data_IF_445439799795
#
_entry.id   IF_445439799795
#
_cell.length_a   1.000
_cell.length_b   1.000
_cell.length_c   1.000
_cell.angle_alpha   90.00
_cell.angle_beta   90.00
_cell.angle_gamma   90.00
#
_symmetry.space_group_name_H-M   'P 1'
#
loop_
_entity.id
_entity.type
_entity.pdbx_description
1 polymer ?
#
# COMPACT_ATOMS: atom_id res chain seq x y z
N UNK A 1 -27.14 -18.04 1.40
CA UNK A 1 -28.09 -16.96 2.38
C UNK A 1 -27.46 -17.05 3.85
N UNK A 2 -26.48 -16.35 4.70
CA UNK A 2 -25.91 -16.68 5.26
C UNK A 2 -25.42 -14.88 5.64
N UNK A 3 -26.22 -14.46 6.38
CA UNK A 3 -25.72 -12.66 6.43
C UNK A 3 -24.60 -12.39 6.92
N UNK A 4 -23.75 -12.23 6.07
CA UNK A 4 -22.57 -11.18 6.20
C UNK A 4 -22.98 -9.63 6.14
N UNK A 5 -23.73 -9.19 7.07
CA UNK A 5 -24.08 -7.90 7.05
C UNK A 5 -23.87 -7.38 8.53
N UNK A 6 -23.10 -6.96 8.31
CA UNK A 6 -21.81 -5.66 9.61
C UNK A 6 -21.33 -6.06 10.58
N UNK A 7 -19.99 -6.30 9.48
CA UNK A 7 -18.97 -6.28 10.23
C UNK A 7 -18.12 -4.82 10.05
N UNK A 8 -18.28 -3.86 11.22
CA UNK A 8 -17.28 -2.84 10.77
C UNK A 8 -16.15 -2.85 10.75
N UNK A 9 -15.52 -3.82 11.09
CA UNK A 9 -14.28 -4.07 11.17
C UNK A 9 -13.88 -5.50 9.24
N UNK A 10 -13.14 -5.51 8.88
CA UNK A 10 -12.91 -5.83 7.29
C UNK A 10 -12.66 -7.24 7.96
N UNK A 11 -12.01 -7.86 8.70
CA UNK A 11 -11.44 -9.27 9.20
C UNK A 11 -12.54 -9.79 10.14
N UNK A 12 -12.97 -11.36 9.91
CA UNK A 12 -13.65 -11.77 11.13
C UNK A 12 -13.44 -13.51 11.06
N UNK A 13 -13.61 -14.13 12.34
CA UNK A 13 -13.54 -15.36 12.74
C UNK A 13 -15.01 -16.01 12.75
N UNK A 14 -14.97 -16.77 11.59
CA UNK A 14 -16.01 -17.74 12.28
C UNK A 14 -15.76 -18.64 12.77
N UNK A 15 -16.30 -18.58 14.35
CA UNK A 15 -16.56 -19.64 15.30
C UNK A 15 -16.41 -21.10 15.25
N UNK A 16 -17.63 -21.20 14.38
CA UNK A 16 -17.90 -22.89 13.88
C UNK A 16 -16.75 -23.41 13.14
N UNK A 17 -16.14 -22.73 12.79
CA UNK A 17 -15.04 -23.44 11.95
C UNK A 17 -13.35 -23.20 12.75
N UNK A 18 -13.34 -22.36 13.45
CA UNK A 18 -12.12 -22.30 14.42
C UNK A 18 -12.00 -23.56 15.24
N UNK A 19 -10.61 -23.75 14.66
CA UNK A 19 -10.05 -25.26 16.07
C UNK A 19 -9.03 -24.70 16.93
N UNK A 20 -9.14 -23.50 16.84
CA UNK A 20 -8.24 -23.23 18.15
C UNK A 20 -7.06 -23.37 18.70
N UNK A 21 -6.27 -23.58 17.09
CA UNK A 21 -4.75 -24.26 16.98
C UNK A 21 -4.02 -23.06 17.43
N UNK A 22 -4.30 -21.93 17.38
CA UNK A 22 -3.14 -20.86 17.53
C UNK A 22 -2.28 -20.14 16.35
N UNK A 23 -2.36 -20.58 15.50
CA UNK A 23 -1.37 -20.38 14.20
C UNK A 23 -2.00 -19.11 14.26
N UNK A 24 -2.78 -18.20 13.79
CA UNK A 24 -3.36 -17.24 13.71
C UNK A 24 -2.44 -16.12 14.90
N UNK A 25 -2.36 -16.18 15.98
CA UNK A 25 -1.83 -15.71 16.55
C UNK A 25 -0.22 -15.71 16.75
N UNK A 26 0.41 -16.62 16.38
CA UNK A 26 1.89 -17.04 15.97
C UNK A 26 2.35 -16.31 14.64
N UNK A 27 1.56 -16.49 13.98
CA UNK A 27 1.97 -15.41 12.47
C UNK A 27 1.52 -14.21 12.48
N UNK A 28 0.67 -13.62 13.64
CA UNK A 28 0.37 -12.21 13.64
C UNK A 28 1.84 -11.18 14.02
N UNK A 29 2.58 -10.26 12.69
CA UNK A 29 3.62 -9.72 13.10
C UNK A 29 2.84 -8.64 14.14
N UNK A 30 2.00 -8.54 14.15
CA UNK A 30 1.26 -7.08 15.14
C UNK A 30 0.72 -7.50 16.58
N UNK A 31 0.94 -8.64 16.69
CA UNK A 31 0.36 -9.14 18.45
C UNK A 31 -0.92 -9.05 18.47
N UNK A 32 -1.71 -8.56 17.19
CA UNK A 32 -3.25 -8.33 16.91
C UNK A 32 -4.18 -9.33 17.50
N UNK A 33 -3.73 -10.51 17.39
CA UNK A 33 -4.89 -11.56 17.31
C UNK A 33 -4.31 -12.32 18.98
N UNK A 34 -5.64 -12.74 20.17
CA UNK A 34 -5.50 -12.53 20.90
C UNK A 34 -6.13 -13.85 21.66
N UNK A 35 -5.54 -15.00 22.43
CA UNK A 35 -6.34 -15.96 23.05
C UNK A 35 -7.10 -15.58 24.59
N UNK A 36 -8.53 -15.74 24.56
CA UNK A 36 -9.45 -15.01 25.86
C UNK A 36 -10.25 -16.38 25.82
N UNK A 37 -11.32 -15.79 25.94
CA UNK A 37 -12.03 -17.59 26.19
C UNK A 37 -12.36 -18.05 24.77
N UNK A 38 -12.41 -16.84 23.51
CA UNK A 38 -12.10 -17.00 22.12
C UNK A 38 -11.47 -16.62 21.78
N UNK A 39 -10.57 -17.00 20.29
CA UNK A 39 -9.65 -16.03 19.92
C UNK A 39 -10.29 -14.65 19.43
N UNK A 40 -9.86 -13.64 19.63
CA UNK A 40 -10.18 -12.41 19.15
C UNK A 40 -9.08 -11.52 18.39
N UNK A 41 -9.90 -10.63 17.33
CA UNK A 41 -9.11 -9.58 16.74
C UNK A 41 -8.83 -8.21 17.56
N UNK A 42 -7.91 -7.43 17.76
CA UNK A 42 -7.89 -6.18 18.12
C UNK A 42 -7.69 -5.48 16.90
N UNK A 43 -9.26 -4.62 16.81
CA UNK A 43 -9.01 -3.60 15.37
C UNK A 43 -7.87 -2.72 15.70
N UNK A 44 -7.51 -2.16 16.75
CA UNK A 44 -6.33 -1.09 16.33
C UNK A 44 -4.81 -1.65 15.85
N UNK A 45 -4.46 -2.84 16.92
CA UNK A 45 -3.14 -3.54 16.61
C UNK A 45 -3.27 -3.80 15.25
N UNK A 46 -4.21 -4.57 14.66
CA UNK A 46 -4.41 -5.04 13.55
C UNK A 46 -3.80 -4.38 12.05
N UNK A 47 -3.02 -4.40 11.40
CA UNK A 47 -2.42 -3.79 9.96
C UNK A 47 -3.20 -4.72 8.97
N UNK A 48 -4.02 -5.13 8.75
CA UNK A 48 -4.79 -5.88 7.76
C UNK A 48 -4.46 -6.46 6.64
N UNK A 49 -2.96 -7.17 7.27
CA UNK A 49 -2.00 -7.51 6.48
C UNK A 49 -2.50 -8.55 5.71
N UNK A 50 -3.64 -9.31 6.03
CA UNK A 50 -4.14 -11.16 5.94
C UNK A 50 -3.41 -11.95 5.52
N UNK A 51 -1.75 -12.18 6.69
CA UNK A 51 -1.19 -13.42 6.96
C UNK A 51 -1.78 -14.84 7.77
N UNK A 52 -2.58 -13.91 8.91
CA UNK A 52 -2.88 -14.79 9.57
C UNK A 52 -4.41 -15.37 8.48
N UNK A 53 -4.89 -15.17 8.00
CA UNK A 53 -6.02 -15.81 7.00
C UNK A 53 -5.51 -16.90 5.91
N UNK A 54 -4.45 -16.30 5.53
CA UNK A 54 -3.23 -17.29 4.69
C UNK A 54 -2.92 -18.52 4.80
N UNK A 55 -2.56 -18.42 6.83
CA UNK A 55 -1.84 -19.37 7.41
C UNK A 55 -3.24 -20.28 8.11
N UNK A 56 -4.30 -20.00 8.24
CA UNK A 56 -5.17 -20.48 9.09
C UNK A 56 -5.65 -21.66 7.79
N UNK A 57 -5.43 -22.74 8.72
CA UNK A 57 -5.26 -24.10 8.15
C UNK A 57 -7.01 -24.60 7.85
N UNK A 58 -8.02 -24.18 9.07
CA UNK A 58 -9.47 -24.17 8.84
C UNK A 58 -9.99 -23.59 8.10
N UNK A 59 -9.28 -22.43 7.35
CA UNK A 59 -10.19 -21.41 6.67
C UNK A 59 -11.27 -20.30 7.44
N UNK A 60 -11.08 -20.51 8.69
CA UNK A 60 -11.86 -19.40 10.14
C UNK A 60 -12.06 -18.24 9.37
N UNK A 61 -10.74 -17.44 8.96
CA UNK A 61 -10.41 -16.15 9.29
C UNK A 61 -10.72 -15.33 7.55
N UNK A 62 -11.78 -14.81 7.68
CA UNK A 62 -12.83 -14.15 6.24
C UNK A 62 -12.39 -12.75 6.42
N UNK A 63 -11.82 -12.72 5.29
CA UNK A 63 -11.03 -11.19 4.49
C UNK A 63 -12.08 -10.81 3.80
N UNK A 64 -12.79 -9.34 4.23
CA UNK A 64 -13.43 -8.37 2.92
C UNK A 64 -13.25 -7.77 2.13
N UNK A 65 -11.33 -7.17 1.95
CA UNK A 65 -10.78 -6.98 0.46
C UNK A 65 -9.91 -7.93 0.53
N UNK A 66 -9.95 -8.12 -1.08
CA UNK A 66 -9.58 -9.75 -1.75
C UNK A 66 -10.22 -11.06 -1.12
N UNK A 67 -10.64 -10.97 -0.94
CA UNK A 67 -11.45 -12.29 -0.37
C UNK A 67 -10.69 -13.34 -1.62
N UNK A 68 -10.88 -14.37 -1.31
CA UNK A 68 -10.15 -15.84 -2.14
C UNK A 68 -11.19 -15.64 -3.19
N UNK A 69 -12.11 -15.94 -2.86
CA UNK A 69 -13.08 -15.76 -4.62
C UNK A 69 -13.34 -14.82 -5.11
N UNK A 70 -12.91 -13.22 -4.23
CA UNK A 70 -12.79 -12.12 -5.60
C UNK A 70 -11.07 -12.79 -6.34
N UNK A 71 -10.04 -12.95 -5.33
CA UNK A 71 -8.91 -13.34 -6.09
C UNK A 71 -9.50 -14.41 -7.45
N UNK A 72 -9.94 -15.69 -7.11
CA UNK A 72 -10.26 -16.48 -8.02
C UNK A 72 -10.36 -15.70 -9.65
N UNK A 73 -11.80 -15.01 -9.05
CA UNK A 73 -12.54 -14.66 -10.17
C UNK A 73 -11.53 -13.60 -11.08
N UNK A 74 -10.71 -12.65 -10.20
CA UNK A 74 -9.50 -11.52 -11.29
C UNK A 74 -8.20 -12.69 -11.89
N UNK A 75 -8.56 -14.17 -11.29
CA UNK A 75 -7.20 -14.92 -12.10
C UNK A 75 -7.83 -15.40 -12.70
N UNK A 76 -9.16 -15.65 -13.31
CA UNK A 76 -10.13 -16.63 -14.42
C UNK A 76 -10.17 -15.34 -15.36
N UNK A 77 -10.03 -14.37 -15.50
CA UNK A 77 -9.52 -12.79 -15.63
C UNK A 77 -8.64 -12.37 -16.70
N UNK A 78 -7.32 -13.23 -15.67
CA UNK A 78 -5.98 -12.63 -16.34
C UNK A 78 -5.96 -13.78 -17.44
N UNK A 79 -6.67 -15.15 -16.94
CA UNK A 79 -6.26 -16.34 -17.37
C UNK A 79 -6.85 -16.53 -19.35
N UNK A 80 -7.84 -15.81 -19.20
CA UNK A 80 -8.18 -15.66 -20.32
C UNK A 80 -7.99 -14.73 -21.53
N UNK A 81 -7.05 -13.95 -20.82
CA UNK A 81 -6.23 -13.03 -21.59
C UNK A 81 -4.73 -13.72 -22.06
N UNK A 82 -4.12 -13.92 -21.00
CA UNK A 82 -2.92 -14.77 -21.01
C UNK A 82 -2.52 -15.94 -20.11
N UNK A 83 -1.84 -16.82 -20.88
CA UNK A 83 -1.25 -17.76 -20.11
C UNK A 83 -0.61 -17.55 -18.48
N UNK A 84 0.05 -16.64 -18.29
CA UNK A 84 0.66 -16.08 -16.99
C UNK A 84 -0.19 -15.15 -15.87
N UNK A 85 0.41 -14.96 -15.00
CA UNK A 85 -0.45 -14.25 -13.94
C UNK A 85 0.63 -13.98 -13.10
N UNK A 86 0.59 -12.48 -12.34
CA UNK A 86 1.75 -12.00 -11.71
C UNK A 86 0.90 -11.70 -10.60
N UNK A 87 1.41 -11.52 -9.18
CA UNK A 87 1.02 -11.08 -7.90
C UNK A 87 1.89 -9.89 -7.75
N UNK A 88 2.22 -8.78 -7.46
CA UNK A 88 2.50 -8.07 -6.63
C UNK A 88 2.10 -7.20 -5.47
N UNK A 89 3.15 -6.83 -4.59
CA UNK A 89 3.02 -6.00 -3.28
C UNK A 89 2.64 -5.07 -3.73
N UNK A 90 1.61 -4.14 -3.36
CA UNK A 90 1.48 -2.58 -3.70
C UNK A 90 2.35 -1.43 -3.12
N UNK A 91 3.62 -1.92 -2.03
CA UNK A 91 4.25 -1.04 -1.80
C UNK A 91 5.13 -0.66 -3.18
N UNK A 92 5.28 -1.93 -4.10
CA UNK A 92 6.43 -2.05 -5.20
C UNK A 92 5.98 -1.04 -6.16
N UNK A 93 5.88 0.24 -6.68
CA UNK A 93 5.80 1.14 -7.85
C UNK A 93 6.35 0.53 -9.06
N UNK A 94 7.58 -0.06 -8.84
CA UNK A 94 7.85 -1.03 -10.45
C UNK A 94 6.78 -1.87 -11.41
N UNK A 95 6.03 -2.79 -10.14
CA UNK A 95 5.18 -4.12 -10.00
C UNK A 95 3.97 -3.15 -10.90
N UNK A 96 4.24 -1.96 -11.56
CA UNK A 96 2.81 -1.20 -12.26
C UNK A 96 1.96 -2.26 -13.29
N UNK A 97 2.62 -2.74 -13.88
CA UNK A 97 1.87 -3.66 -14.98
C UNK A 97 1.77 -5.53 -14.12
N UNK A 98 1.80 -5.26 -13.03
CA UNK A 98 1.27 -6.55 -12.61
C UNK A 98 -0.24 -7.23 -12.41
N UNK A 99 -1.15 -7.94 -12.71
CA UNK A 99 -2.17 -8.22 -12.82
C UNK A 99 -2.60 -7.92 -11.33
N UNK A 100 -2.26 -8.70 -10.49
CA UNK A 100 -2.91 -8.52 -9.26
C UNK A 100 -2.31 -7.28 -8.11
N UNK A 101 -2.45 -6.72 -7.95
CA UNK A 101 -1.86 -5.74 -6.60
C UNK A 101 -2.27 -5.99 -4.99
N UNK A 102 -1.85 -7.07 -4.40
CA UNK A 102 -2.56 -7.17 -3.13
C UNK A 102 -1.79 -6.08 -1.75
N UNK A 103 -2.07 -5.76 -1.32
CA UNK A 103 -1.62 -4.97 -0.05
C UNK A 103 -0.44 -5.70 0.70
N UNK A 104 -0.39 -6.80 0.98
CA UNK A 104 0.66 -7.65 0.90
C UNK A 104 0.89 -9.27 0.33
N UNK A 105 1.64 -9.86 -0.17
CA UNK A 105 1.88 -11.09 -0.62
C UNK A 105 1.89 -11.87 0.40
N UNK A 106 2.01 -11.55 1.39
CA UNK A 106 1.96 -12.70 2.62
C UNK A 106 0.45 -12.90 2.96
N UNK A 107 -0.51 -12.34 2.42
CA UNK A 107 -1.86 -12.56 2.46
C UNK A 107 -2.60 -13.81 1.18
N UNK A 108 -1.39 -13.80 0.44
CA UNK A 108 -1.35 -14.99 -0.76
C UNK A 108 -1.34 -16.57 -0.21
N UNK A 109 -2.54 -16.88 -0.10
CA UNK A 109 -3.12 -18.70 0.17
C UNK A 109 -2.31 -18.95 -0.80
N UNK A 110 -1.98 -20.47 -0.48
CA UNK A 110 -1.64 -21.55 -1.76
C UNK A 110 -2.74 -22.16 -2.12
N UNK A 111 -3.64 -22.22 -2.15
CA UNK A 111 -5.10 -22.34 -2.88
C UNK A 111 -5.26 -21.67 -4.15
N UNK A 112 -4.66 -19.93 -3.90
CA UNK A 112 -4.59 -19.27 -5.09
C UNK A 112 -4.16 -19.66 -6.34
N UNK A 113 -2.39 -20.00 -5.64
CA UNK A 113 -1.20 -20.19 -6.43
C UNK A 113 -2.07 -21.68 -7.23
N UNK A 114 -2.05 -22.55 -6.35
CA UNK A 114 -2.66 -24.08 -6.77
C UNK A 114 -4.30 -23.84 -7.86
N UNK A 115 -4.60 -22.98 -7.51
CA UNK A 115 -5.75 -22.27 -8.50
C UNK A 115 -5.66 -22.19 -9.61
N UNK A 116 -4.56 -20.80 -10.04
CA UNK A 116 -4.13 -20.72 -10.87
C UNK A 116 -3.24 -21.75 -12.41
N UNK A 117 -2.78 -22.73 -11.33
CA UNK A 117 -2.14 -23.59 -12.40
C UNK A 117 -3.32 -24.45 -12.76
N UNK A 118 -4.14 -24.52 -11.75
CA UNK A 118 -5.21 -25.44 -12.07
C UNK A 118 -6.23 -24.90 -13.58
N UNK A 119 -6.22 -23.72 -13.53
CA UNK A 119 -7.07 -22.88 -14.82
C UNK A 119 -6.02 -22.89 -16.06
N UNK A 120 -5.01 -23.33 -16.14
CA UNK A 120 -4.35 -23.35 -17.11
C UNK A 120 -3.14 -22.41 -17.54
N UNK A 121 -3.01 -21.63 -16.20
CA UNK A 121 -1.53 -20.86 -16.12
C UNK A 121 0.01 -21.64 -15.73
N UNK A 122 0.74 -20.99 -16.91
CA UNK A 122 1.66 -21.61 -17.42
C UNK A 122 3.12 -21.13 -16.54
N UNK A 123 2.86 -20.06 -15.81
CA UNK A 123 3.96 -19.24 -15.18
C UNK A 123 3.11 -18.43 -14.16
N UNK A 124 3.87 -18.21 -12.75
CA UNK A 124 2.92 -17.35 -12.05
C UNK A 124 3.99 -16.31 -11.51
N UNK A 125 3.63 -15.22 -11.56
CA UNK A 125 5.04 -14.06 -11.15
C UNK A 125 4.72 -13.50 -9.72
N UNK A 126 5.43 -13.86 -8.51
CA UNK A 126 5.53 -13.04 -7.47
C UNK A 126 6.20 -12.06 -6.86
N UNK A 127 6.19 -10.69 -7.19
CA UNK A 127 6.98 -9.55 -6.49
C UNK A 127 6.35 -9.10 -4.79
N UNK A 128 7.21 -9.58 -4.51
CA UNK A 128 7.14 -9.32 -2.91
C UNK A 128 8.39 -8.15 -2.48
N UNK A 129 7.96 -7.34 -1.31
CA UNK A 129 9.10 -6.63 -0.78
C UNK A 129 10.37 -7.75 -0.22
N UNK A 130 11.29 -6.91 -0.68
CA UNK A 130 12.53 -7.38 0.04
C UNK A 130 11.92 -7.37 1.82
N UNK A 131 13.11 -8.37 2.31
CA UNK A 131 12.85 -9.10 3.59
C UNK A 131 12.88 -7.35 4.59
N UNK A 132 13.98 -6.84 4.84
CA UNK A 132 14.08 -5.64 4.95
C UNK A 132 13.54 -3.96 4.58
N UNK A 133 12.85 -4.32 3.77
CA UNK A 133 12.24 -2.99 3.15
C UNK A 133 10.78 -3.68 4.07
N UNK A 134 10.59 -5.32 4.23
CA UNK A 134 8.78 -5.50 4.28
C UNK A 134 8.11 -4.25 5.14
N UNK A 135 6.89 -3.45 4.47
CA UNK A 135 5.89 -3.23 5.34
C UNK A 135 5.47 -3.52 6.48
N UNK A 136 5.42 -4.90 6.14
CA UNK A 136 4.25 -5.66 7.41
C UNK A 136 5.19 -6.90 7.92
N UNK A 137 6.57 -6.44 8.20
CA UNK A 137 7.73 -7.06 8.63
C UNK A 137 7.78 -8.53 8.53
N UNK A 138 7.06 -9.44 8.50
CA UNK A 138 6.94 -10.85 7.82
C UNK A 138 6.20 -11.23 6.86
N UNK A 139 5.56 -10.52 5.96
CA UNK A 139 4.72 -10.26 4.55
C UNK A 139 5.52 -11.08 3.48
N UNK A 140 6.66 -10.80 3.14
CA UNK A 140 7.72 -11.28 2.26
C UNK A 140 8.26 -12.90 2.69
N UNK A 141 8.37 -13.03 4.15
CA UNK A 141 9.20 -14.40 4.74
C UNK A 141 8.16 -15.18 4.35
N UNK A 142 6.58 -14.56 5.18
CA UNK A 142 5.68 -15.43 4.84
C UNK A 142 5.01 -16.26 3.77
N UNK A 143 5.40 -15.40 2.84
CA UNK A 143 4.83 -15.71 1.44
C UNK A 143 5.77 -17.16 0.83
N UNK A 144 7.16 -16.97 0.87
CA UNK A 144 8.13 -17.28 0.63
C UNK A 144 8.57 -18.74 1.07
N UNK A 145 8.09 -18.66 2.40
CA UNK A 145 8.05 -20.16 3.00
C UNK A 145 7.38 -20.91 2.42
N UNK A 146 5.64 -20.50 2.48
CA UNK A 146 4.52 -21.16 1.67
C UNK A 146 4.88 -21.75 0.58
N UNK A 147 5.63 -20.44 -0.65
CA UNK A 147 5.65 -20.81 -1.92
C UNK A 147 6.91 -21.79 -2.41
N UNK A 148 7.93 -22.26 -1.84
CA UNK A 148 9.32 -22.63 -2.12
C UNK A 148 8.71 -23.96 -2.00
N UNK A 149 8.37 -25.28 -1.41
CA UNK A 149 7.66 -26.21 -0.87
C UNK A 149 6.86 -26.63 -2.64
N UNK A 150 5.97 -25.63 -2.69
CA UNK A 150 4.87 -25.79 -3.22
C UNK A 150 5.39 -25.45 -5.07
N UNK A 151 6.59 -24.75 -5.00
CA UNK A 151 6.99 -24.54 -6.43
C UNK A 151 7.87 -25.74 -6.64
N UNK A 152 8.99 -26.11 -5.80
CA UNK A 152 9.32 -27.62 -6.17
C UNK A 152 8.52 -28.87 -6.24
N UNK A 153 7.25 -29.09 -5.57
CA UNK A 153 6.03 -29.88 -6.52
C UNK A 153 5.92 -29.48 -7.54
N UNK A 154 5.75 -28.35 -8.11
CA UNK A 154 5.26 -28.22 -9.48
C UNK A 154 6.42 -28.29 -10.49
N UNK A 155 7.20 -28.03 -10.00
CA UNK A 155 8.51 -28.46 -10.54
C UNK A 155 8.62 -30.07 -11.18
N UNK A 156 8.14 -30.58 -10.06
CA UNK A 156 8.62 -31.87 -10.14
C UNK A 156 7.42 -32.85 -10.94
N UNK A 157 6.55 -32.34 -11.14
CA UNK A 157 4.78 -32.32 -11.93
C UNK A 157 5.06 -32.01 -13.65
N UNK A 158 6.13 -30.89 -13.97
CA UNK A 158 5.78 -30.45 -14.82
C UNK A 158 5.16 -29.18 -15.21
N UNK A 159 4.64 -28.85 -14.06
CA UNK A 159 3.39 -28.11 -14.33
C UNK A 159 3.68 -26.70 -13.74
N UNK A 160 3.83 -25.69 -15.05
CA UNK A 160 4.22 -24.37 -14.42
C UNK A 160 5.42 -23.86 -13.96
N UNK A 161 5.80 -22.85 -13.31
CA UNK A 161 7.04 -22.48 -12.65
C UNK A 161 6.24 -21.00 -12.04
N UNK A 162 6.38 -21.41 -10.41
CA UNK A 162 6.13 -19.73 -9.74
C UNK A 162 7.71 -19.68 -9.73
N UNK A 163 7.67 -17.76 -10.03
CA UNK A 163 9.21 -17.37 -10.13
C UNK A 163 8.61 -16.21 -9.23
N UNK A 164 9.82 -15.96 -8.21
CA UNK A 164 9.98 -14.75 -6.89
C UNK A 164 11.11 -13.80 -7.17
N UNK A 165 10.30 -12.46 -7.60
CA UNK A 165 11.28 -11.19 -7.75
C UNK A 165 10.76 -10.30 -6.56
N UNK A 166 11.87 -10.12 -5.68
CA UNK A 166 12.02 -8.64 -4.91
C UNK A 166 12.24 -7.63 -5.10
N UNK A 167 11.38 -7.26 -4.50
CA UNK A 167 11.40 -5.22 -4.88
C UNK A 167 11.47 -4.62 -3.76
N UNK A 168 12.01 -3.26 -3.98
CA UNK A 168 12.17 -2.63 -2.92
C UNK A 168 12.02 -1.00 -3.92
N UNK A 169 10.98 -0.27 -2.93
CA UNK A 169 11.08 1.16 -3.68
C UNK A 169 11.74 2.41 -2.68
N UNK A 170 12.58 2.07 -2.42
CA UNK A 170 13.67 2.69 -1.44
C UNK A 170 14.33 4.36 -2.35
N UNK A 171 14.34 5.33 -1.69
CA UNK A 171 14.81 6.11 -1.88
C UNK A 171 15.99 6.74 -2.63
N UNK A 172 16.10 7.28 -3.73
CA UNK A 172 17.25 7.38 -4.92
C UNK A 172 18.02 8.51 -4.75
N UNK A 173 19.64 8.97 -4.15
CA UNK A 173 19.98 10.15 -4.18
C UNK A 173 20.81 10.34 -5.36
N UNK A 174 20.53 11.84 -6.21
CA UNK A 174 21.48 12.50 -6.92
C UNK A 174 22.63 13.38 -5.73
N UNK A 175 23.92 12.96 -5.14
CA UNK A 175 24.87 13.72 -4.52
C UNK A 175 24.81 15.36 -5.27
N UNK A 176 24.92 15.02 -6.92
CA UNK A 176 25.24 16.39 -7.45
C UNK A 176 24.52 17.91 -7.18
N UNK A 177 23.26 16.98 -6.99
CA UNK A 177 22.26 18.07 -6.70
C UNK A 177 22.14 18.26 -5.24
N UNK A 178 22.32 17.91 -4.78
CA UNK A 178 22.36 18.11 -2.79
C UNK A 178 22.78 19.19 -2.69
N UNK A 179 22.30 20.26 -2.05
CA UNK A 179 23.03 21.27 -1.37
C UNK A 179 22.65 21.01 0.15
N UNK A 180 22.80 20.04 1.01
CA UNK A 180 23.37 19.43 1.92
C UNK A 180 22.48 20.27 3.45
N UNK A 181 21.02 20.85 3.17
CA UNK A 181 20.48 21.68 4.01
C UNK A 181 19.43 20.48 5.21
N UNK A 182 19.85 19.33 5.14
CA UNK A 182 19.66 18.54 5.96
C UNK A 182 18.11 18.50 6.53
N UNK A 183 16.86 18.96 5.61
CA UNK A 183 15.44 18.89 5.91
C UNK A 183 14.88 17.25 5.47
N UNK A 184 15.44 16.47 4.80
CA UNK A 184 15.50 15.13 4.30
C UNK A 184 15.71 14.30 5.21
N UNK A 185 16.86 14.66 6.56
CA UNK A 185 16.99 13.64 7.53
C UNK A 185 16.28 14.87 9.07
N UNK A 186 15.99 15.48 8.66
CA UNK A 186 15.08 16.15 10.12
C UNK A 186 13.54 14.95 9.72
N UNK A 187 12.69 15.57 8.29
CA UNK A 187 11.40 14.69 8.35
C UNK A 187 11.46 13.41 8.46
N UNK A 188 12.61 12.48 7.95
CA UNK A 188 12.23 10.62 8.31
C UNK A 188 12.54 10.56 9.26
N UNK A 189 11.12 9.86 9.47
CA UNK A 189 10.59 9.19 10.89
C UNK A 189 11.53 8.33 11.29
N UNK A 190 12.69 7.27 10.14
CA UNK A 190 12.69 6.06 10.46
C UNK A 190 14.67 6.37 10.87
N UNK A 191 15.02 7.33 10.62
CA UNK A 191 16.29 7.90 11.01
C UNK A 191 16.95 7.22 9.86
N UNK A 192 16.92 7.07 8.75
CA UNK A 192 17.40 6.69 7.53
C UNK A 192 17.99 7.50 6.72
N UNK A 193 18.37 8.82 7.03
CA UNK A 193 19.06 9.96 6.12
C UNK A 193 19.38 10.88 7.20
N UNK A 194 21.31 10.95 7.55
CA UNK A 194 21.76 11.08 8.24
C UNK A 194 23.01 12.23 7.70
N UNK A 195 23.42 13.19 8.18
CA UNK A 195 24.73 14.00 7.84
C UNK A 195 25.83 13.71 8.99
N UNK A 196 26.84 13.20 9.12
CA UNK A 196 28.18 13.49 9.30
C UNK A 196 28.47 14.70 9.93
N UNK A 197 29.27 14.70 11.00
CA UNK A 197 30.07 15.95 11.33
C UNK A 197 30.97 16.06 10.44
N UNK A 198 31.87 15.10 10.00
CA UNK A 198 32.70 15.20 8.74
C UNK A 198 32.49 15.39 7.45
N UNK A 199 31.35 15.15 7.24
CA UNK A 199 31.16 14.96 5.36
C UNK A 199 29.38 15.73 5.02
N UNK A 200 29.73 16.45 4.29
CA UNK A 200 27.80 17.49 3.92
C UNK A 200 27.83 16.36 2.96
N UNK A 201 28.27 14.86 2.79
CA UNK A 201 27.67 14.00 1.61
C UNK A 201 26.07 13.22 2.58
N UNK A 202 25.07 13.53 2.22
CA UNK A 202 23.98 12.73 2.71
C UNK A 202 24.39 11.46 2.69
N UNK A 203 24.32 10.50 3.85
CA UNK A 203 24.04 9.14 3.94
C UNK A 203 22.72 8.90 4.25
N UNK A 204 22.51 7.20 3.49
CA UNK A 204 21.22 6.71 3.88
C UNK A 204 21.67 5.40 4.42
N UNK A 205 21.22 5.36 5.23
CA UNK A 205 20.87 3.57 5.39
C UNK A 205 20.04 3.18 5.12
N UNK A 206 19.97 1.82 3.87
CA UNK A 206 18.89 1.77 3.06
C UNK A 206 17.92 0.63 3.85
N UNK A 207 18.57 -0.06 4.54
CA UNK A 207 18.17 -1.11 5.84
C UNK A 207 16.82 -0.01 6.44
N UNK A 208 16.93 1.17 6.50
CA UNK A 208 15.53 1.83 7.66
C UNK A 208 14.84 2.12 6.65
N UNK A 209 14.77 2.60 5.17
CA UNK A 209 13.97 3.06 4.41
C UNK A 209 13.06 2.25 3.88
N UNK A 210 11.77 3.17 4.48
CA UNK A 210 10.65 2.09 3.82
C UNK A 210 9.66 3.26 3.22
N UNK A 211 10.61 3.64 2.19
CA UNK A 211 10.22 4.49 0.72
C UNK A 211 9.20 5.05 0.83
N UNK A 212 8.95 5.90 2.14
CA UNK A 212 7.24 7.23 2.25
C UNK A 212 7.53 7.58 1.88
N UNK A 213 8.22 8.35 1.27
CA UNK A 213 8.38 9.90 0.40
C UNK A 213 8.83 10.95 0.85
N UNK A 214 8.34 11.15 2.25
CA UNK A 214 8.44 12.37 3.17
C UNK A 214 9.72 13.16 2.66
N UNK A 215 10.98 12.54 2.50
CA UNK A 215 12.44 13.39 2.33
C UNK A 215 11.99 14.01 0.80
N UNK A 216 11.25 12.89 0.27
CA UNK A 216 11.31 13.22 -1.40
C UNK A 216 10.73 15.15 -1.60
N UNK A 217 9.50 15.08 -0.78
CA UNK A 217 8.64 16.16 -0.82
C UNK A 217 8.59 17.35 0.38
N UNK A 218 10.05 17.20 0.63
CA UNK A 218 10.55 18.48 1.04
C UNK A 218 12.12 18.91 0.22
N UNK A 219 12.62 18.34 -0.55
CA UNK A 219 14.09 18.43 -1.46
C UNK A 219 13.85 19.62 -1.96
N UNK A 220 14.48 20.75 -1.78
CA UNK A 220 14.47 21.89 -2.72
C UNK A 220 15.07 21.71 -4.10
N UNK A 221 15.60 21.00 -4.67
CA UNK A 221 16.44 20.78 -5.13
C UNK A 221 16.63 19.46 -5.91
N UNK A 222 15.55 19.07 -5.81
CA UNK A 222 14.87 17.21 -6.12
C UNK A 222 15.97 16.08 -6.28
N UNK A 223 17.16 16.16 -5.46
CA UNK A 223 17.87 15.23 -5.37
C UNK A 223 17.81 14.13 -4.62
N UNK A 224 16.74 13.76 -4.28
CA UNK A 224 16.09 12.60 -3.57
C UNK A 224 14.57 11.97 -4.79
N UNK A 225 14.47 10.91 -5.39
CA UNK A 225 13.61 10.03 -5.70
C UNK A 225 13.11 9.02 -5.51
N UNK A 226 11.83 8.53 -5.37
CA UNK A 226 11.04 7.19 -5.82
C UNK A 226 10.73 6.72 -6.76
N UNK A 227 11.44 5.56 -7.38
CA UNK A 227 11.25 5.21 -8.98
C UNK A 227 9.22 5.45 -9.13
N UNK A 228 8.86 5.51 -10.50
CA UNK A 228 7.19 5.34 -10.25
C UNK A 228 6.61 6.73 -9.45
N UNK A 229 7.13 7.32 -8.83
CA UNK A 229 6.60 8.49 -7.94
C UNK A 229 7.18 9.98 -7.91
N UNK A 230 7.84 9.99 -9.73
CA UNK A 230 8.35 11.39 -9.82
C UNK A 230 7.16 12.68 -9.85
N UNK A 231 7.78 13.85 -9.78
CA UNK A 231 6.68 14.87 -9.77
C UNK A 231 6.27 14.72 -11.21
N UNK A 232 6.40 14.68 -12.26
CA UNK A 232 6.55 14.98 -13.44
C UNK A 232 4.98 13.53 -13.78
N UNK A 233 4.93 12.45 -13.12
CA UNK A 233 4.27 11.49 -13.58
C UNK A 233 2.92 12.03 -12.74
N UNK A 234 3.03 12.44 -11.48
CA UNK A 234 1.92 12.95 -11.46
C UNK A 234 1.39 14.18 -12.26
N UNK A 235 2.16 15.34 -11.79
CA UNK A 235 1.61 16.65 -13.23
C UNK A 235 0.22 16.01 -14.25
N UNK A 236 1.08 14.47 -14.91
CA UNK A 236 0.83 14.12 -16.26
C UNK A 236 -0.70 13.44 -15.53
N UNK A 237 -0.57 12.63 -14.61
CA UNK A 237 -2.05 11.65 -14.12
C UNK A 237 -2.88 12.71 -13.91
N UNK A 238 -2.67 13.84 -13.08
CA UNK A 238 -3.63 15.06 -13.01
C UNK A 238 -4.48 15.53 -14.43
N UNK A 239 -3.00 15.99 -15.14
CA UNK A 239 -3.70 16.61 -16.32
C UNK A 239 -4.34 15.65 -17.50
N UNK A 240 -4.26 14.26 -17.48
CA UNK A 240 -4.93 13.39 -17.68
C UNK A 240 -6.42 13.06 -17.31
N UNK A 241 -6.54 13.43 -15.94
CA UNK A 241 -8.00 12.53 -15.42
C UNK A 241 -8.86 14.15 -15.59
N UNK A 242 -8.22 15.07 -15.61
CA UNK A 242 -8.95 16.64 -16.20
C UNK A 242 -9.39 16.78 -17.65
N UNK A 243 -8.83 15.96 -18.17
CA UNK A 243 -8.84 15.58 -19.83
C UNK A 243 -10.36 14.78 -19.98
N UNK A 244 -9.93 13.82 -19.46
CA UNK A 244 -11.53 12.90 -18.75
C UNK A 244 -12.28 13.10 -18.08
N UNK A 245 -12.39 14.45 -17.61
CA UNK A 245 -13.85 15.23 -17.22
C UNK A 245 -13.55 15.30 -16.10
N UNK A 246 -12.58 15.15 -14.84
CA UNK A 246 -12.63 14.95 -13.34
C UNK A 246 -12.70 16.62 -13.22
N UNK A 247 -13.12 16.26 -11.97
CA UNK A 247 -13.36 18.45 -11.98
C UNK A 247 -12.52 18.17 -10.20
N UNK A 248 -13.02 17.14 -9.51
CA UNK A 248 -12.62 17.05 -8.28
C UNK A 248 -11.21 15.72 -8.23
N UNK A 249 -10.15 16.62 -7.50
CA UNK A 249 -8.99 15.34 -7.85
C UNK A 249 -8.48 15.11 -6.31
N UNK A 250 -8.48 13.56 -6.27
CA UNK A 250 -7.98 13.26 -4.94
C UNK A 250 -7.18 12.32 -4.89
N UNK A 251 -5.93 13.05 -4.38
CA UNK A 251 -4.47 12.59 -3.74
C UNK A 251 -4.47 11.65 -2.72
N UNK A 252 -4.58 10.21 -2.77
CA UNK A 252 -4.78 9.45 -1.70
C UNK A 252 -4.04 8.50 -1.22
N UNK A 253 -3.32 8.05 -0.14
CA UNK A 253 -2.45 7.10 0.60
C UNK A 253 -2.91 5.88 -0.27
N UNK A 254 -2.19 5.35 -0.52
CA UNK A 254 -2.25 4.09 -1.01
C UNK A 254 -2.58 2.85 -0.09
N UNK A 255 -2.72 3.13 1.26
CA UNK A 255 -2.88 2.55 2.25
C UNK A 255 -3.98 3.02 3.15
N UNK A 256 -4.74 3.90 2.78
CA UNK A 256 -5.75 4.11 3.52
C UNK A 256 -7.02 3.79 2.91
N UNK A 257 -6.68 3.39 1.53
CA UNK A 257 -7.86 2.71 0.76
C UNK A 257 -7.61 1.73 -0.32
N UNK A 258 -7.67 0.18 0.17
CA UNK A 258 -7.28 -0.61 -0.52
C UNK A 258 -7.61 -1.01 -2.27
N UNK A 259 -8.99 -0.31 -2.35
CA UNK A 259 -9.79 -0.31 -3.76
C UNK A 259 -9.41 0.78 -4.71
N UNK A 260 -9.63 2.07 -3.89
CA UNK A 260 -9.22 3.75 -4.49
C UNK A 260 -8.22 4.03 -5.11
N UNK A 261 -7.31 3.45 -3.78
CA UNK A 261 -6.11 3.75 -4.60
C UNK A 261 -4.91 2.80 -5.06
N UNK A 262 -5.49 1.75 -5.26
CA UNK A 262 -5.14 1.03 -5.97
C UNK A 262 -4.12 1.71 -7.28
N UNK A 263 -5.12 1.85 -8.25
CA UNK A 263 -4.29 2.33 -9.57
C UNK A 263 -5.37 3.72 -9.84
N UNK A 264 -4.72 4.50 -11.38
CA UNK A 264 -5.32 6.17 -11.23
C UNK A 264 -7.06 5.36 -11.76
N UNK A 265 -7.75 6.22 -11.44
CA UNK A 265 -9.31 6.09 -11.99
C UNK A 265 -9.92 7.16 -11.93
N UNK A 266 -10.95 7.40 -12.76
CA UNK A 266 -12.18 8.88 -13.25
C UNK A 266 -13.37 7.85 -12.78
N UNK A 267 -13.87 8.60 -11.92
CA UNK A 267 -15.24 7.94 -11.70
C UNK A 267 -16.34 9.04 -11.87
N UNK A 268 -17.13 9.96 -12.54
CA UNK A 268 -17.32 10.65 -13.05
C UNK A 268 -17.04 11.86 -12.87
N UNK A 269 -16.47 12.86 -12.08
CA UNK A 269 -16.01 14.22 -11.60
C UNK A 269 -15.44 13.57 -10.98
N UNK A 270 -15.25 12.71 -10.52
CA UNK A 270 -13.78 12.64 -9.25
C UNK A 270 -12.63 11.49 -9.95
N UNK A 271 -12.07 12.43 -9.81
CA UNK A 271 -10.42 11.10 -10.04
C UNK A 271 -9.46 10.94 -8.71
N UNK A 272 -9.61 9.49 -8.64
CA UNK A 272 -8.42 9.06 -7.73
C UNK A 272 -7.36 8.70 -8.22
N UNK A 273 -6.15 9.31 -7.51
CA UNK A 273 -4.71 9.29 -7.81
C UNK A 273 -3.99 8.94 -6.27
N UNK A 274 -3.59 7.58 -6.66
CA UNK A 274 -2.56 7.15 -5.59
C UNK A 274 -1.26 7.74 -5.65
N UNK A 275 -1.03 8.02 -4.09
CA UNK A 275 0.45 7.99 -4.05
C UNK A 275 0.76 7.27 -3.04
N UNK A 276 2.12 7.48 -2.50
CA UNK A 276 3.18 6.43 -2.06
C UNK A 276 2.44 6.43 -0.19
N UNK A 277 2.03 7.67 0.51
CA UNK A 277 1.98 7.95 1.34
C UNK A 277 1.46 9.44 1.45
N UNK A 278 0.38 9.57 2.54
CA UNK A 278 -0.07 11.26 2.66
C UNK A 278 1.30 12.01 2.74
N UNK A 279 1.85 11.54 3.70
CA UNK A 279 3.20 12.61 4.13
C UNK A 279 3.95 12.57 2.55
N UNK A 280 3.84 11.89 1.53
CA UNK A 280 5.24 12.54 0.73
C UNK A 280 4.09 13.50 -0.30
N UNK A 281 2.78 14.04 -0.02
CA UNK A 281 1.66 14.95 -0.73
C UNK A 281 2.39 16.25 -0.19
N UNK A 282 2.85 16.88 -0.94
CA UNK A 282 3.59 18.31 -0.65
C UNK A 282 2.76 19.43 -1.16
N UNK A 283 2.64 20.52 -0.99
CA UNK A 283 1.74 21.67 -0.82
C UNK A 283 1.96 22.05 -2.33
N UNK A 284 2.68 21.53 -3.14
CA UNK A 284 3.21 22.07 -4.34
C UNK A 284 2.35 21.40 -5.66
N UNK A 285 1.86 19.64 -5.05
CA UNK A 285 1.17 18.89 -6.07
C UNK A 285 -0.67 19.31 -5.91
N UNK A 286 -0.48 19.92 -4.50
CA UNK A 286 -2.11 20.44 -4.44
C UNK A 286 -2.34 21.71 -5.54
N UNK A 287 -1.17 22.54 -5.36
CA UNK A 287 -1.47 23.60 -5.81
C UNK A 287 -1.50 23.71 -7.69
N UNK A 288 -0.37 22.89 -7.88
CA UNK A 288 -0.38 22.48 -9.40
C UNK A 288 -1.88 21.83 -9.78
N UNK A 289 -2.46 21.31 -8.77
CA UNK A 289 -4.08 20.33 -9.31
C UNK A 289 -4.51 21.71 -9.17
N UNK A 290 -4.99 22.65 -8.42
CA UNK A 290 -5.46 23.90 -8.62
C UNK A 290 -5.77 24.87 -9.51
N UNK A 291 -4.10 24.90 -10.03
CA UNK A 291 -3.47 25.37 -11.29
C UNK A 291 -4.79 24.65 -12.62
N UNK A 292 -4.00 23.46 -12.87
CA UNK A 292 -4.22 22.89 -13.90
C UNK A 292 -5.63 22.91 -13.90
N UNK A 293 -6.71 23.19 -13.04
CA UNK A 293 -7.94 23.56 -13.32
C UNK A 293 -9.29 22.97 -12.54
N UNK A 294 -8.77 21.91 -11.45
CA UNK A 294 -8.90 21.20 -10.29
C UNK A 294 -10.00 22.09 -9.26
N UNK A 295 -11.63 21.92 -9.22
CA UNK A 295 -12.32 22.50 -8.61
C UNK A 295 -12.21 22.21 -6.96
N UNK A 296 -11.80 21.17 -6.73
CA UNK A 296 -11.39 20.57 -5.57
C UNK A 296 -10.60 19.91 -5.73
N UNK A 297 -9.35 19.43 -4.44
CA UNK A 297 -8.33 19.01 -4.52
C UNK A 297 -8.82 18.36 -2.83
N UNK A 298 -9.10 16.65 -2.82
CA UNK A 298 -9.05 15.85 -1.85
C UNK A 298 -7.66 15.45 -1.44
N UNK A 299 -7.07 15.62 0.14
CA UNK A 299 -6.27 14.63 0.24
C UNK A 299 -6.55 13.40 0.95
N UNK A 300 -6.38 12.29 0.79
CA UNK A 300 -6.68 11.39 1.21
C UNK A 300 -5.65 10.85 2.23
N UNK A 301 -6.42 10.68 3.56
CA UNK A 301 -4.83 10.15 4.35
C UNK A 301 -5.67 8.56 5.40
N UNK A 302 -4.28 8.06 6.30
CA UNK A 302 -5.20 7.08 7.46
C UNK A 302 -5.57 7.87 8.12
N UNK A 303 -6.55 7.26 8.84
CA UNK A 303 -7.25 7.46 10.42
C UNK A 303 -5.83 7.69 11.33
N UNK A 304 -6.47 8.56 12.56
CA UNK A 304 -5.28 8.49 13.28
C UNK A 304 -4.93 7.22 14.17
N UNK A 305 -3.77 7.03 14.48
CA UNK A 305 -3.14 5.82 14.95
C UNK A 305 -3.20 4.54 14.04
N UNK A 306 -3.57 4.69 12.83
CA UNK A 306 -3.46 3.81 11.72
C UNK A 306 -2.29 4.01 10.66
N UNK A 307 -1.88 5.00 10.73
CA UNK A 307 -0.80 5.33 10.10
C UNK A 307 0.52 4.31 9.73
N UNK A 308 0.51 3.69 8.55
CA UNK A 308 1.40 2.67 8.53
C UNK A 308 2.92 3.06 8.25
N UNK A 309 2.91 4.08 7.57
CA UNK A 309 4.46 4.57 7.15
C UNK A 309 4.87 5.49 8.14
N UNK A 310 4.44 5.83 9.61
CA UNK A 310 4.97 6.45 10.56
C UNK A 310 4.64 7.78 10.35
N UNK A 311 3.92 8.37 11.18
CA UNK A 311 3.30 9.83 10.80
C UNK A 311 3.22 10.98 9.84
N UNK A 312 2.88 9.68 8.71
CA UNK A 312 2.82 10.50 7.54
C UNK A 312 1.09 11.26 7.39
N UNK A 313 0.10 10.23 8.69
CA UNK A 313 -1.24 11.24 8.19
C UNK A 313 -0.86 13.23 9.07
N UNK A 314 -0.20 12.33 10.42
CA UNK A 314 -0.01 13.59 10.96
C UNK A 314 0.57 14.74 10.86
N UNK A 315 1.78 14.46 9.44
CA UNK A 315 2.44 15.82 8.80
C UNK A 315 1.25 16.28 7.55
N UNK A 316 0.71 15.17 7.04
CA UNK A 316 -0.32 15.75 5.76
C UNK A 316 -1.10 16.62 6.42
N UNK A 317 -1.86 16.40 7.88
CA UNK A 317 -2.63 17.18 8.37
C UNK A 317 -2.09 18.35 8.91
N UNK A 318 -0.79 18.71 9.72
CA UNK A 318 -0.06 19.89 9.60
C UNK A 318 0.38 20.59 8.27
N UNK A 319 0.44 19.73 7.48
CA UNK A 319 1.11 20.81 5.64
C UNK A 319 -0.25 21.20 5.78
N UNK A 320 -1.30 20.49 5.22
CA UNK A 320 -2.44 21.08 4.49
C UNK A 320 -3.32 21.76 5.30
N UNK A 321 -3.26 21.88 6.53
CA UNK A 321 -3.79 22.72 7.58
C UNK A 321 -3.47 24.36 7.39
N UNK A 322 -2.08 24.26 7.21
CA UNK A 322 -1.20 25.67 6.91
C UNK A 322 -1.37 25.83 5.54
N UNK A 323 -1.40 25.01 4.55
CA UNK A 323 -1.87 25.40 3.45
C UNK A 323 -3.16 26.00 3.20
N UNK A 324 -4.18 25.59 3.44
CA UNK A 324 -5.46 26.44 3.76
C UNK A 324 -5.73 27.76 4.33
N UNK A 325 -4.76 27.30 5.78
CA UNK A 325 -4.67 29.07 6.55
C UNK A 325 -3.68 30.06 5.04
N UNK A 326 -2.74 29.42 4.45
CA UNK A 326 -2.18 30.25 3.39
C UNK A 326 -3.30 30.66 2.23
N UNK A 327 -3.80 29.98 1.98
CA UNK A 327 -4.67 29.97 0.94
C UNK A 327 -6.39 30.56 1.15
N UNK A 328 -6.71 30.88 2.12
CA UNK A 328 -7.43 31.31 2.85
C UNK A 328 -7.79 33.25 2.52
N UNK A 329 -6.93 34.31 1.92
CA UNK A 329 -6.40 35.34 1.46
C UNK A 329 -6.92 35.33 0.07
N UNK A 330 -7.03 34.30 -0.42
CA UNK A 330 -7.18 33.78 -2.11
C UNK A 330 -8.74 33.45 -2.44
N UNK A 331 -9.27 33.34 -1.23
CA UNK A 331 -10.78 32.35 -1.55
C UNK A 331 -10.65 31.23 -1.83
N UNK A 332 -9.48 30.00 -1.73
CA UNK A 332 -9.20 28.92 -2.01
C UNK A 332 -9.39 27.86 -0.95
N UNK A 333 -9.38 28.30 0.11
CA UNK A 333 -9.20 27.49 1.05
C UNK A 333 -10.49 26.30 1.22
N UNK A 334 -11.68 26.99 0.42
CA UNK A 334 -12.55 25.56 0.75
C UNK A 334 -12.43 25.02 -0.47
N UNK A 335 -11.50 24.88 -1.58
CA UNK A 335 -11.30 23.97 -2.24
C UNK A 335 -9.89 22.88 -2.16
N UNK A 336 -9.62 22.73 -1.00
CA UNK A 336 -8.68 21.97 0.18
C UNK A 336 -9.54 20.95 0.84
N UNK A 337 -9.53 20.01 0.56
CA UNK A 337 -10.24 19.47 1.33
C UNK A 337 -9.13 17.65 2.21
N UNK A 338 -9.21 17.48 3.30
CA UNK A 338 -8.22 16.63 3.93
C UNK A 338 -9.60 15.69 4.68
N UNK A 339 -9.15 14.60 4.07
CA UNK A 339 -10.18 13.31 4.03
C UNK A 339 -9.48 12.13 4.72
N UNK A 340 -9.87 11.30 6.24
CA UNK A 340 -9.69 10.19 6.48
C UNK A 340 -9.78 9.12 6.02
N UNK A 341 -9.35 8.01 5.93
CA UNK A 341 -9.65 6.11 5.73
C UNK A 341 -9.13 5.29 5.86
N UNK A 342 -9.57 4.31 6.55
CA UNK A 342 -8.82 2.64 6.64
C UNK A 342 -9.46 1.88 6.28
N UNK A 343 -8.43 0.84 5.56
CA UNK A 343 -8.88 -0.51 4.89
C UNK A 343 -9.46 -0.89 5.75
N UNK A 344 -9.47 -1.12 6.85
CA UNK A 344 -10.14 -1.83 8.13
C UNK A 344 -11.43 -1.87 8.45
N UNK A 345 -12.15 -0.29 7.46
CA UNK A 345 -13.20 -0.06 8.30
C UNK A 345 -14.09 0.42 6.77
N UNK A 346 -14.64 -0.95 5.89
CA UNK A 346 -14.93 -0.46 4.93
C UNK A 346 -16.18 0.07 4.91
N UNK A 347 -16.68 0.35 5.64
CA UNK A 347 -18.65 1.05 5.85
C UNK A 347 -18.08 2.35 6.39
N UNK A 348 -17.05 3.27 6.62
CA UNK A 348 -16.48 4.27 7.13
C UNK A 348 -16.52 4.20 9.09
N UNK A 349 -15.61 3.51 9.39
CA UNK A 349 -15.50 3.37 10.88
C UNK A 349 -14.96 4.85 11.32
N UNK A 350 -15.28 5.10 12.48
CA UNK A 350 -15.73 6.64 12.58
C UNK A 350 -14.08 7.24 12.79
#
# INVERSE_FOLDING_TARGET
MNQVNQSEFGISILSESCGECLVCIRSCPFDAIKEKEEVEIDPEACQYCGICASSCPAGALQIFHYSYDSLKKIVDEVLRMKPEVSFACRANPEAENSDIKLPCLGRLPVEILSYSISRGARKIELMPCEENFCRFEHGSRALVFRVSLLNALFESLGAGAISVERLSSRVKYDERRCISCGYCAFICPYDALSFTAESTVLKIEEEKCMGCGKCVSVCPVFALEIEGFESERFENMVSEALKRGARRIHLGCRWSDYERFSEMRVEGEDAFIPVICSGFISENLVIHALHEGAQEVIVNSCIENNCRLEKGNELAEKRFRELRALLKPLGLHDRVHLISSSPKFPEGGK
#
